data_IF_527642341547
#
_entry.id   IF_527642341547
#
_cell.length_a   1.000
_cell.length_b   1.000
_cell.length_c   1.000
_cell.angle_alpha   90.00
_cell.angle_beta   90.00
_cell.angle_gamma   90.00
#
_symmetry.space_group_name_H-M   'P 1'
#
loop_
_entity.id
_entity.type
_entity.pdbx_description
1 polymer ?
#
# COMPACT_ATOMS: atom_id res chain seq x y z
N UNK A 1 -79.77 -71.87 -25.00
CA UNK A 1 -78.87 -71.34 -24.43
C UNK A 1 -78.54 -70.14 -24.01
N UNK A 2 -78.22 -70.33 -22.93
CA UNK A 2 -78.38 -69.00 -22.00
C UNK A 2 -77.20 -68.95 -21.39
N UNK A 3 -76.09 -67.74 -21.76
CA UNK A 3 -75.28 -67.21 -21.11
C UNK A 3 -75.25 -66.11 -19.60
N UNK A 4 -74.54 -66.38 -18.99
CA UNK A 4 -74.71 -65.66 -17.62
C UNK A 4 -74.51 -64.14 -17.65
N UNK A 5 -75.52 -63.26 -17.45
CA UNK A 5 -74.74 -61.75 -17.35
C UNK A 5 -74.24 -61.43 -16.24
N UNK A 6 -72.61 -61.20 -16.20
CA UNK A 6 -71.49 -60.46 -15.90
C UNK A 6 -71.95 -59.33 -15.00
N UNK A 7 -72.46 -59.32 -13.23
CA UNK A 7 -73.00 -58.19 -12.68
C UNK A 7 -71.57 -57.29 -12.27
N UNK A 8 -70.94 -55.88 -12.88
CA UNK A 8 -70.60 -55.10 -12.63
C UNK A 8 -70.62 -54.82 -11.55
N UNK A 9 -69.39 -55.18 -10.72
CA UNK A 9 -68.83 -54.70 -9.04
C UNK A 9 -69.03 -52.77 -8.74
N UNK A 10 -69.99 -52.66 -8.25
CA UNK A 10 -70.12 -50.87 -8.10
C UNK A 10 -68.74 -50.82 -6.77
N UNK A 11 -68.41 -49.34 -7.53
CA UNK A 11 -67.13 -49.10 -6.32
C UNK A 11 -67.81 -48.58 -5.77
N UNK A 12 -67.20 -49.00 -4.17
CA UNK A 12 -67.25 -48.39 -2.86
C UNK A 12 -67.15 -47.13 -3.05
N UNK A 13 -67.85 -46.29 -2.51
CA UNK A 13 -67.52 -44.86 -2.30
C UNK A 13 -67.14 -44.72 -0.73
N UNK A 14 -65.96 -44.60 -0.66
CA UNK A 14 -65.06 -44.41 0.81
C UNK A 14 -65.44 -42.74 0.66
N UNK A 15 -66.05 -43.23 2.04
CA UNK A 15 -66.83 -42.20 3.03
C UNK A 15 -66.03 -41.09 3.14
N UNK A 16 -65.39 -39.79 2.44
CA UNK A 16 -64.69 -38.73 2.80
C UNK A 16 -65.05 -37.96 3.82
N UNK A 17 -64.64 -38.67 5.07
CA UNK A 17 -64.74 -37.90 6.28
C UNK A 17 -63.97 -36.97 6.32
N UNK A 18 -64.96 -35.36 6.29
CA UNK A 18 -64.66 -34.37 6.14
C UNK A 18 -63.97 -34.03 7.83
N UNK A 19 -62.80 -33.16 7.89
CA UNK A 19 -61.86 -32.73 9.29
C UNK A 19 -62.92 -31.76 9.88
N UNK A 20 -63.01 -32.18 11.48
CA UNK A 20 -63.16 -31.75 12.69
C UNK A 20 -63.48 -30.82 12.73
N UNK A 21 -63.67 -29.66 12.68
CA UNK A 21 -63.03 -27.99 13.06
C UNK A 21 -62.47 -27.67 14.26
N UNK A 22 -62.54 -28.87 15.35
CA UNK A 22 -61.63 -28.86 16.42
C UNK A 22 -60.39 -29.76 15.86
N UNK A 23 -60.29 -30.48 15.31
CA UNK A 23 -59.12 -31.05 14.79
C UNK A 23 -58.36 -29.88 13.85
N UNK A 24 -58.70 -29.20 12.68
CA UNK A 24 -58.78 -28.36 12.17
C UNK A 24 -57.71 -26.80 13.17
N UNK A 25 -58.81 -26.74 14.11
CA UNK A 25 -58.06 -25.86 15.43
C UNK A 25 -56.91 -26.19 16.15
N UNK A 26 -56.45 -27.29 16.46
CA UNK A 26 -55.56 -28.24 16.65
C UNK A 26 -54.10 -28.38 15.80
N UNK A 27 -54.52 -28.63 14.67
CA UNK A 27 -53.34 -28.87 13.59
C UNK A 27 -53.45 -27.44 13.28
N UNK A 28 -53.62 -26.03 13.04
CA UNK A 28 -53.42 -24.76 13.33
C UNK A 28 -52.75 -24.38 14.58
N UNK A 29 -52.87 -24.29 15.76
CA UNK A 29 -52.34 -24.30 16.70
C UNK A 29 -50.84 -25.19 17.03
N UNK A 30 -50.66 -26.17 16.39
CA UNK A 30 -49.82 -27.45 16.01
C UNK A 30 -48.40 -26.39 15.16
N UNK A 31 -49.30 -26.33 14.01
CA UNK A 31 -48.19 -25.49 13.03
C UNK A 31 -47.94 -24.32 13.48
N UNK A 32 -48.26 -23.58 14.25
CA UNK A 32 -48.03 -22.10 14.57
C UNK A 32 -47.25 -22.15 15.94
N UNK A 33 -46.96 -23.18 16.63
CA UNK A 33 -45.47 -23.46 17.72
C UNK A 33 -44.75 -23.98 16.76
N UNK A 34 -44.88 -25.02 15.93
CA UNK A 34 -43.80 -25.30 15.10
C UNK A 34 -43.22 -24.02 14.07
N UNK A 35 -43.99 -23.19 13.54
CA UNK A 35 -43.47 -22.09 12.80
C UNK A 35 -42.73 -21.20 13.78
N UNK A 36 -43.36 -21.12 14.63
CA UNK A 36 -42.73 -19.82 15.64
C UNK A 36 -41.22 -20.58 16.09
N UNK A 37 -41.09 -21.55 16.45
CA UNK A 37 -39.68 -22.25 16.94
C UNK A 37 -38.70 -22.25 15.35
N UNK A 38 -39.20 -22.52 14.13
CA UNK A 38 -38.44 -22.44 13.17
C UNK A 38 -37.82 -21.22 13.06
N UNK A 39 -38.95 -20.21 13.11
CA UNK A 39 -38.84 -18.60 13.08
C UNK A 39 -37.58 -18.05 14.30
N UNK A 40 -37.68 -18.14 14.91
CA UNK A 40 -36.75 -17.91 16.23
C UNK A 40 -35.33 -18.58 15.54
N UNK A 41 -35.61 -19.75 15.28
CA UNK A 41 -33.91 -20.57 14.85
C UNK A 41 -33.32 -19.75 13.25
N UNK A 42 -34.47 -19.36 12.41
CA UNK A 42 -33.57 -18.85 11.65
C UNK A 42 -32.90 -17.57 11.77
N UNK A 43 -33.86 -16.57 12.94
CA UNK A 43 -33.45 -15.16 13.82
C UNK A 43 -32.05 -15.61 14.03
N UNK A 44 -31.92 -16.42 15.25
CA UNK A 44 -30.38 -17.06 15.66
C UNK A 44 -29.43 -17.65 14.62
N UNK A 45 -29.75 -18.36 13.25
CA UNK A 45 -28.76 -18.67 12.42
C UNK A 45 -28.10 -17.32 11.53
N UNK A 46 -28.96 -16.64 11.39
CA UNK A 46 -29.06 -15.24 10.87
C UNK A 46 -27.92 -14.29 11.49
N UNK A 47 -28.40 -14.08 12.87
CA UNK A 47 -27.18 -13.63 13.81
C UNK A 47 -25.79 -14.14 14.06
N UNK A 48 -25.70 -15.27 13.89
CA UNK A 48 -24.54 -15.84 13.87
C UNK A 48 -23.71 -15.90 12.07
N UNK A 49 -24.59 -15.82 11.32
CA UNK A 49 -24.24 -15.59 9.98
C UNK A 49 -23.51 -14.48 9.91
N UNK A 50 -24.21 -13.00 10.06
CA UNK A 50 -23.85 -11.90 9.87
C UNK A 50 -22.81 -11.71 11.33
N UNK A 51 -22.41 -12.32 12.00
CA UNK A 51 -21.40 -12.23 13.21
C UNK A 51 -20.36 -12.76 12.38
N UNK A 52 -20.06 -13.83 12.01
CA UNK A 52 -19.20 -14.80 11.57
C UNK A 52 -18.55 -13.87 10.25
N UNK A 53 -19.59 -13.00 9.37
CA UNK A 53 -19.36 -12.41 7.93
C UNK A 53 -18.73 -10.97 8.60
N UNK A 54 -19.38 -10.47 9.50
CA UNK A 54 -18.18 -9.59 9.55
C UNK A 54 -16.91 -9.59 10.77
N UNK A 55 -16.77 -10.59 11.07
CA UNK A 55 -15.75 -10.93 11.57
C UNK A 55 -14.28 -11.23 10.43
N UNK A 56 -15.14 -12.08 9.45
CA UNK A 56 -14.03 -12.05 8.30
C UNK A 56 -13.74 -11.22 7.60
N UNK A 57 -14.77 -10.28 6.87
CA UNK A 57 -14.63 -8.83 6.53
C UNK A 57 -13.80 -8.10 6.97
N UNK A 58 -13.93 -7.76 8.81
CA UNK A 58 -12.76 -7.04 9.27
C UNK A 58 -10.83 -7.63 8.95
N UNK A 59 -10.97 -8.94 9.23
CA UNK A 59 -9.90 -9.82 9.06
C UNK A 59 -9.28 -9.23 7.39
N UNK A 60 -9.94 -9.89 6.66
CA UNK A 60 -9.41 -9.79 5.13
C UNK A 60 -9.30 -8.31 4.89
N UNK A 61 -10.05 -7.05 5.53
CA UNK A 61 -9.66 -5.68 4.84
C UNK A 61 -8.57 -5.59 5.67
N UNK A 62 -8.39 -5.37 7.28
CA UNK A 62 -6.97 -5.25 7.68
C UNK A 62 -5.80 -5.99 7.26
N UNK A 63 -6.04 -7.42 7.10
CA UNK A 63 -4.80 -8.31 6.53
C UNK A 63 -4.27 -7.68 5.17
N UNK A 64 -5.32 -7.01 3.83
CA UNK A 64 -5.13 -6.60 2.93
C UNK A 64 -4.30 -5.82 2.65
N UNK A 65 -5.07 -4.83 3.64
CA UNK A 65 -4.00 -3.15 3.88
C UNK A 65 -2.86 -3.44 4.39
N UNK A 66 -2.51 -4.29 5.71
CA UNK A 66 -1.21 -4.71 5.94
C UNK A 66 -0.31 -4.98 5.36
N UNK A 67 -0.78 -6.40 4.35
CA UNK A 67 0.19 -6.81 3.33
C UNK A 67 0.92 -5.87 1.92
N UNK A 68 -0.22 -5.17 1.68
CA UNK A 68 0.41 -4.04 0.59
C UNK A 68 1.00 -3.11 1.47
N UNK A 69 0.90 -2.09 2.22
CA UNK A 69 1.50 -2.05 3.36
C UNK A 69 2.82 -1.86 3.54
N UNK A 70 3.14 -3.36 3.74
CA UNK A 70 4.25 -4.56 4.29
C UNK A 70 4.91 -4.34 2.78
N UNK A 71 4.85 -4.83 1.68
CA UNK A 71 5.47 -4.39 0.36
C UNK A 71 5.92 -3.25 -0.27
N UNK A 72 5.10 -2.16 0.03
CA UNK A 72 5.38 -1.05 -0.49
C UNK A 72 6.46 -0.18 0.53
N UNK A 73 6.21 -0.76 1.20
CA UNK A 73 7.75 -0.15 2.79
C UNK A 73 9.24 -0.83 2.30
N UNK A 74 8.60 -2.08 1.84
CA UNK A 74 9.22 -3.09 1.75
C UNK A 74 10.37 -2.58 0.53
N UNK A 75 9.86 -2.20 -0.41
CA UNK A 75 9.48 -1.84 -1.92
C UNK A 75 10.61 -0.17 -2.15
N UNK A 76 9.86 0.65 -0.88
CA UNK A 76 10.50 2.18 -0.95
C UNK A 76 12.11 2.20 -1.24
N UNK A 77 11.98 3.64 -1.55
CA UNK A 77 13.81 3.66 -1.77
C UNK A 77 14.40 2.95 -3.20
N UNK A 78 13.47 2.25 -4.17
CA UNK A 78 14.30 1.54 -5.05
C UNK A 78 14.16 2.63 -6.25
N UNK A 79 15.34 2.87 -6.72
CA UNK A 79 15.24 3.68 -8.01
C UNK A 79 16.33 2.90 -9.13
N UNK A 80 15.53 3.13 -10.22
CA UNK A 80 15.55 2.49 -11.45
C UNK A 80 15.41 3.59 -13.03
N UNK A 81 16.53 2.73 -13.91
CA UNK A 81 15.82 3.25 -15.44
C UNK A 81 15.09 1.84 -16.27
N UNK A 82 14.09 2.38 -16.44
CA UNK A 82 12.82 1.87 -17.07
C UNK A 82 13.28 0.96 -18.60
N UNK A 83 14.22 1.19 -19.20
CA UNK A 83 15.11 0.64 -20.11
C UNK A 83 16.32 0.41 -19.97
N UNK A 84 17.01 -0.28 -20.43
CA UNK A 84 18.87 0.01 -20.14
C UNK A 84 19.11 1.06 -21.15
N UNK A 85 20.10 2.00 -21.05
CA UNK A 85 20.56 3.84 -21.28
C UNK A 85 21.42 3.25 -21.75
N UNK A 86 22.29 3.96 -23.07
CA UNK A 86 23.65 3.62 -23.19
C UNK A 86 23.48 5.08 -23.92
N UNK A 87 25.34 5.27 -23.84
CA UNK A 87 25.96 7.16 -24.14
C UNK A 87 25.56 6.48 -26.06
N UNK A 88 25.21 7.41 -26.38
CA UNK A 88 25.10 7.49 -27.83
C UNK A 88 26.53 8.42 -28.56
N UNK A 89 27.18 8.81 -28.15
CA UNK A 89 28.05 9.59 -28.65
C UNK A 89 29.38 9.00 -27.44
N UNK A 90 30.53 9.33 -27.91
CA UNK A 90 31.51 8.91 -27.01
C UNK A 90 31.87 10.57 -26.18
N UNK A 91 32.58 10.21 -25.08
CA UNK A 91 32.72 11.26 -23.97
C UNK A 91 34.55 11.46 -23.53
N UNK A 92 35.12 12.31 -23.31
CA UNK A 92 36.17 12.49 -22.37
C UNK A 92 36.22 12.39 -21.46
N UNK A 93 37.32 12.14 -20.32
CA UNK A 93 37.12 12.53 -19.46
C UNK A 93 37.29 14.42 -19.20
N UNK A 94 36.69 14.48 -17.66
CA UNK A 94 36.28 16.16 -17.66
C UNK A 94 34.78 16.37 -17.24
N UNK A 95 34.76 17.88 -17.19
CA UNK A 95 33.11 18.24 -17.17
C UNK A 95 32.67 18.10 -18.82
N UNK A 96 31.47 17.28 -18.94
CA UNK A 96 30.94 17.00 -20.01
C UNK A 96 29.81 16.82 -19.81
N UNK A 97 28.67 17.70 -21.55
CA UNK A 97 27.46 17.01 -21.48
C UNK A 97 27.71 16.06 -22.76
N UNK A 98 27.12 14.99 -22.14
CA UNK A 98 26.83 13.60 -23.17
C UNK A 98 25.68 12.88 -23.52
N UNK A 99 24.99 13.15 -24.73
CA UNK A 99 23.99 12.55 -25.16
C UNK A 99 23.37 11.02 -24.84
N UNK A 100 22.48 10.99 -24.73
CA UNK A 100 22.20 8.98 -23.72
C UNK A 100 21.18 8.78 -24.57
N UNK A 101 20.50 7.68 -24.81
CA UNK A 101 19.89 6.85 -25.47
C UNK A 101 18.25 7.24 -24.99
N UNK A 102 18.08 7.60 -23.54
CA UNK A 102 17.15 7.94 -22.72
C UNK A 102 17.75 8.70 -21.55
N UNK A 103 16.61 10.11 -21.09
CA UNK A 103 16.57 10.30 -19.61
C UNK A 103 15.54 9.72 -18.60
N UNK A 104 14.99 9.25 -19.22
CA UNK A 104 13.81 8.91 -18.43
C UNK A 104 14.28 8.35 -16.93
N UNK A 105 13.19 8.89 -15.69
CA UNK A 105 14.13 8.56 -14.67
C UNK A 105 14.70 8.95 -14.37
N UNK A 106 15.78 10.42 -14.89
CA UNK A 106 17.04 10.66 -14.66
C UNK A 106 16.42 12.09 -13.90
N UNK A 107 17.52 12.51 -12.89
CA UNK A 107 17.47 13.58 -12.39
C UNK A 107 18.86 14.32 -11.57
N UNK A 108 18.65 15.53 -11.59
CA UNK A 108 20.05 16.60 -11.43
C UNK A 108 20.57 15.93 -9.77
N UNK A 109 21.77 15.81 -9.56
CA UNK A 109 22.45 15.39 -8.10
C UNK A 109 21.89 14.16 -8.61
N UNK A 110 21.59 12.85 -9.16
CA UNK A 110 21.59 11.44 -9.31
C UNK A 110 23.08 11.09 -9.58
N UNK A 111 23.44 9.77 -8.92
CA UNK A 111 24.07 9.28 -9.39
C UNK A 111 24.08 8.02 -10.33
N UNK A 112 24.72 8.31 -11.55
CA UNK A 112 24.38 6.67 -12.72
C UNK A 112 26.33 6.03 -12.37
N UNK A 113 25.87 4.92 -13.06
CA UNK A 113 27.64 4.11 -12.87
C UNK A 113 27.21 4.08 -14.87
N UNK A 114 28.81 4.76 -15.33
CA UNK A 114 29.11 4.74 -16.43
C UNK A 114 29.94 3.53 -16.86
N UNK A 115 29.51 2.88 -17.77
CA UNK A 115 30.83 1.41 -18.50
C UNK A 115 30.22 0.72 -17.73
N UNK A 116 31.70 -0.01 -17.84
CA UNK A 116 31.33 -1.72 -17.43
C UNK A 116 33.04 -2.22 -17.29
N UNK A 117 33.36 -3.28 -16.29
CA UNK A 117 34.36 -3.70 -15.77
C UNK A 117 35.47 -2.67 -15.50
N UNK A 118 36.94 -2.46 -15.95
CA UNK A 118 37.74 -1.62 -15.79
C UNK A 118 37.09 -0.44 -16.00
N UNK A 119 36.49 -0.17 -16.72
CA UNK A 119 36.18 1.75 -17.26
C UNK A 119 34.79 2.16 -16.47
N UNK A 120 34.48 1.51 -15.28
CA UNK A 120 33.37 1.80 -14.68
C UNK A 120 33.03 2.89 -13.98
N UNK A 121 32.72 4.04 -13.79
CA UNK A 121 32.77 4.89 -12.58
C UNK A 121 31.26 5.19 -12.42
N UNK A 122 31.17 5.75 -10.84
CA UNK A 122 30.21 6.54 -10.98
C UNK A 122 30.31 8.15 -11.14
N UNK A 123 29.05 8.67 -12.01
CA UNK A 123 28.97 10.12 -11.78
C UNK A 123 27.76 10.94 -11.51
N UNK A 124 28.29 11.77 -10.72
CA UNK A 124 27.13 12.43 -10.10
C UNK A 124 26.46 13.56 -11.66
N UNK A 125 25.12 13.13 -11.52
CA UNK A 125 24.79 14.07 -13.04
C UNK A 125 24.37 15.59 -11.86
N UNK A 126 25.33 16.28 -12.95
CA UNK A 126 24.97 17.76 -12.59
C UNK A 126 23.37 18.43 -13.63
N UNK A 127 23.17 18.13 -14.55
CA UNK A 127 21.89 18.59 -15.17
C UNK A 127 21.69 17.36 -16.67
N UNK A 128 20.32 17.03 -16.36
CA UNK A 128 19.88 16.63 -17.39
C UNK A 128 18.50 17.59 -18.88
N UNK A 129 19.11 17.02 -19.70
CA UNK A 129 18.67 17.40 -21.26
C UNK A 129 17.50 16.94 -21.56
N UNK A 130 16.75 17.05 -22.27
CA UNK A 130 15.32 16.33 -23.05
C UNK A 130 15.25 16.28 -24.40
N UNK A 131 15.90 17.16 -25.05
CA UNK A 131 16.23 17.40 -26.13
C UNK A 131 17.30 17.75 -26.85
N UNK A 132 18.45 17.50 -27.06
CA UNK A 132 18.37 15.33 -27.44
C UNK A 132 18.85 15.40 -25.94
N UNK A 133 18.17 14.13 -25.74
CA UNK A 133 18.34 13.33 -24.15
C UNK A 133 20.24 13.44 -24.27
N UNK A 134 20.19 13.76 -22.93
CA UNK A 134 21.76 14.40 -22.75
C UNK A 134 21.43 14.65 -20.64
N UNK A 135 23.26 13.94 -20.59
CA UNK A 135 23.18 14.26 -19.53
C UNK A 135 24.59 14.97 -19.47
N UNK A 136 24.61 15.76 -18.22
CA UNK A 136 26.00 16.36 -18.09
C UNK A 136 26.80 15.95 -16.33
N UNK A 137 27.68 15.71 -16.93
CA UNK A 137 28.62 15.25 -15.27
C UNK A 137 30.35 15.68 -15.77
N UNK A 138 30.83 14.77 -14.27
CA UNK A 138 32.28 14.92 -14.26
C UNK A 138 32.36 13.53 -14.72
N UNK A 139 33.16 13.62 -15.37
CA UNK A 139 33.65 12.25 -16.15
C UNK A 139 35.14 11.91 -15.46
N UNK A 140 35.43 10.77 -14.83
CA UNK A 140 36.77 10.66 -14.52
C UNK A 140 37.75 9.54 -15.91
N UNK A 141 36.97 9.14 -16.43
CA UNK A 141 37.50 8.38 -17.29
C UNK A 141 37.00 8.67 -19.03
N UNK A 142 37.42 8.36 -20.03
CA UNK A 142 36.74 8.33 -21.56
C UNK A 142 36.32 7.16 -21.77
N UNK A 143 34.83 7.22 -22.23
CA UNK A 143 33.50 6.25 -22.63
C UNK A 143 33.50 6.19 -23.74
N UNK A 144 33.54 5.20 -24.70
CA UNK A 144 33.14 4.84 -25.86
C UNK A 144 31.71 5.58 -26.23
N UNK A 145 31.24 5.48 -27.36
CA UNK A 145 29.86 5.48 -27.74
C UNK A 145 29.55 3.95 -27.73
N UNK A 146 28.03 4.14 -27.09
CA UNK A 146 27.56 2.42 -26.72
C UNK A 146 28.24 2.08 -24.88
N UNK A 147 28.24 2.80 -24.29
CA UNK A 147 28.76 2.34 -22.93
C UNK A 147 27.83 2.50 -22.33
N UNK A 148 27.26 1.40 -20.82
CA UNK A 148 26.25 1.45 -20.60
C UNK A 148 26.28 2.47 -19.57
N UNK A 149 24.84 2.78 -19.22
CA UNK A 149 24.85 3.49 -18.21
C UNK A 149 23.10 3.00 -17.60
N UNK A 150 23.69 2.83 -15.79
CA UNK A 150 23.35 2.20 -15.17
C UNK A 150 22.51 3.13 -14.00
N UNK A 151 21.49 2.45 -12.96
CA UNK A 151 21.88 2.89 -11.65
C UNK A 151 21.55 2.43 -10.66
N UNK A 152 22.45 2.31 -9.40
CA UNK A 152 23.22 1.25 -8.66
C UNK A 152 22.71 1.93 -7.11
N UNK A 153 22.21 1.14 -5.84
CA UNK A 153 21.76 2.04 -4.56
C UNK A 153 20.57 2.13 -4.27
N UNK A 154 19.91 3.43 -3.76
CA UNK A 154 18.54 3.63 -3.34
C UNK A 154 18.81 5.33 -3.17
N UNK A 155 17.32 5.55 -2.42
CA UNK A 155 16.79 7.08 -2.07
C UNK A 155 17.28 6.99 -0.61
N UNK A 156 17.70 8.05 -0.22
CA UNK A 156 18.29 7.77 1.42
C UNK A 156 16.76 8.33 2.07
N UNK A 157 15.88 8.53 0.47
CA UNK A 157 14.42 8.83 1.62
C UNK A 157 13.15 8.28 1.01
N UNK A 158 13.49 6.70 0.63
CA UNK A 158 12.19 6.19 -0.05
C UNK A 158 11.69 6.43 1.21
N UNK A 159 11.45 5.85 2.09
CA UNK A 159 10.73 6.36 3.53
C UNK A 159 11.02 7.46 3.99
N UNK A 160 9.73 8.98 4.07
CA UNK A 160 9.94 10.16 3.91
C UNK A 160 10.09 10.31 5.32
N UNK A 161 11.78 10.61 5.95
CA UNK A 161 11.46 11.04 7.48
C UNK A 161 10.80 11.78 8.56
N UNK A 162 10.35 12.01 9.44
CA UNK A 162 9.57 12.36 10.26
C UNK A 162 9.55 13.99 10.16
N UNK A 163 8.72 14.67 10.47
CA UNK A 163 8.96 16.23 10.41
C UNK A 163 9.79 16.64 11.56
N UNK A 164 9.50 16.11 12.58
CA UNK A 164 9.99 16.42 13.93
C UNK A 164 9.12 14.63 15.00
N UNK A 165 10.16 15.01 15.79
CA UNK A 165 9.90 13.89 16.71
C UNK A 165 8.86 13.62 17.74
N UNK A 166 7.60 15.23 17.94
CA UNK A 166 6.84 14.99 18.42
C UNK A 166 5.30 14.35 17.57
N UNK A 167 5.67 14.60 15.78
CA UNK A 167 4.69 13.96 14.84
C UNK A 167 4.94 12.25 14.77
N UNK A 168 6.36 12.02 15.76
CA UNK A 168 6.41 10.64 15.36
C UNK A 168 6.87 10.24 16.86
N UNK A 169 6.10 9.77 17.17
CA UNK A 169 6.57 8.63 18.85
C UNK A 169 7.48 7.87 18.38
N UNK A 170 8.44 7.38 18.93
CA UNK A 170 9.21 6.38 18.76
C UNK A 170 10.54 6.65 18.21
N UNK A 171 10.78 8.17 17.04
CA UNK A 171 12.00 8.03 16.81
C UNK A 171 13.29 8.96 17.83
N UNK A 172 13.91 8.24 17.30
CA UNK A 172 15.46 8.84 18.33
C UNK A 172 15.84 10.31 18.56
N UNK A 173 16.16 10.74 19.82
CA UNK A 173 15.99 12.00 20.09
C UNK A 173 17.28 12.74 19.29
N UNK A 174 16.93 14.04 18.80
CA UNK A 174 17.97 14.62 17.43
C UNK A 174 17.83 14.23 16.51
N UNK A 175 16.89 13.34 15.73
CA UNK A 175 16.68 12.89 14.28
C UNK A 175 16.47 14.83 14.14
N UNK A 176 16.93 14.51 12.61
CA UNK A 176 16.83 16.04 11.67
C UNK A 176 15.66 16.15 11.42
N UNK A 177 15.22 17.09 11.35
CA UNK A 177 13.71 17.88 11.18
C UNK A 177 13.58 17.62 9.60
N UNK A 178 12.63 17.47 8.83
CA UNK A 178 12.02 16.94 7.36
C UNK A 178 11.00 17.64 7.03
N UNK A 179 11.05 18.74 6.77
CA UNK A 179 10.04 19.71 6.29
C UNK A 179 9.23 19.08 5.46
N UNK A 180 7.35 18.92 5.93
CA UNK A 180 6.74 18.28 5.30
C UNK A 180 6.79 16.56 5.19
N UNK A 181 7.83 16.07 6.13
CA UNK A 181 7.59 14.75 6.49
C UNK A 181 6.91 13.80 6.89
N UNK A 182 7.17 12.54 6.63
CA UNK A 182 6.02 11.87 7.53
C UNK A 182 5.41 12.04 8.82
N UNK A 183 4.66 11.45 9.67
CA UNK A 183 3.65 11.64 10.66
C UNK A 183 3.75 10.14 11.58
N UNK A 184 2.94 10.63 12.19
CA UNK A 184 1.91 9.24 13.32
C UNK A 184 0.98 8.55 12.51
N UNK A 185 0.26 9.26 11.40
CA UNK A 185 -1.25 9.30 10.45
C UNK A 185 -0.88 9.48 9.32
N UNK A 186 0.38 9.87 8.96
CA UNK A 186 1.14 9.76 7.20
C UNK A 186 1.97 9.15 6.87
N UNK A 187 2.26 8.38 6.19
CA UNK A 187 3.46 7.30 5.92
C UNK A 187 3.20 8.12 3.65
N UNK A 188 4.82 8.85 3.85
CA UNK A 188 5.03 8.96 2.77
C UNK A 188 6.33 8.22 1.90
N UNK A 189 6.10 7.53 0.66
CA UNK A 189 6.88 6.60 0.07
C UNK A 189 7.14 6.89 -1.08
N UNK A 190 8.08 6.88 -1.53
CA UNK A 190 9.35 7.18 -2.81
C UNK A 190 9.92 6.43 -2.97
N UNK A 191 9.75 6.29 -4.37
CA UNK A 191 10.78 5.10 -5.33
C UNK A 191 9.43 4.12 -6.60
N UNK A 192 11.02 2.91 -7.16
CA UNK A 192 9.80 1.88 -7.79
C UNK A 192 9.44 1.02 -6.87
N UNK A 193 8.36 1.13 -6.39
CA UNK A 193 7.06 0.43 -5.33
C UNK A 193 6.74 -0.34 -5.72
N UNK A 194 6.71 -0.54 -7.30
CA UNK A 194 6.06 -1.87 -7.76
C UNK A 194 6.83 -2.71 -8.98
N UNK A 195 8.15 -2.74 -8.82
CA UNK A 195 9.40 -3.06 -9.62
C UNK A 195 8.88 -3.09 -11.24
N UNK A 196 8.43 -2.21 -11.71
CA UNK A 196 7.93 -2.16 -12.67
C UNK A 196 8.52 -1.01 -13.82
N UNK A 197 9.84 -0.54 -13.13
CA UNK A 197 10.24 0.40 -14.05
C UNK A 197 10.05 1.70 -13.77
N UNK A 198 8.77 2.34 -12.88
CA UNK A 198 8.46 3.66 -12.86
C UNK A 198 8.54 3.73 -11.48
N UNK A 199 8.90 5.23 -11.18
CA UNK A 199 9.21 5.40 -9.88
C UNK A 199 7.81 6.36 -9.57
N UNK A 200 7.17 6.19 -8.23
CA UNK A 200 5.90 6.73 -7.69
C UNK A 200 6.52 7.27 -6.73
N UNK A 201 5.28 8.35 -6.36
CA UNK A 201 5.41 8.91 -5.07
C UNK A 201 4.16 8.69 -4.32
N UNK A 202 4.08 7.92 -2.66
CA UNK A 202 2.89 7.29 -2.40
C UNK A 202 2.50 7.68 -1.28
N UNK A 203 1.32 8.02 -0.92
CA UNK A 203 0.85 8.64 0.57
C UNK A 203 -0.13 8.01 1.05
N UNK A 204 -0.05 7.27 2.40
CA UNK A 204 -1.01 6.89 3.50
C UNK A 204 -1.67 7.44 4.61
N UNK A 205 -2.93 8.16 4.30
CA UNK A 205 -3.57 8.63 5.65
C UNK A 205 -4.07 7.85 6.28
N UNK A 206 -3.62 7.98 7.34
CA UNK A 206 -4.59 6.88 8.62
C UNK A 206 -5.43 8.38 9.29
N UNK A 207 -6.85 8.45 8.43
CA UNK A 207 -7.59 9.29 9.30
C UNK A 207 -8.71 8.34 9.86
N UNK A 208 -8.34 8.43 11.48
CA UNK A 208 -9.09 7.99 12.42
C UNK A 208 -10.16 8.61 12.46
N UNK A 209 -10.67 9.97 12.53
CA UNK A 209 -11.66 10.70 13.03
C UNK A 209 -12.52 10.82 11.74
N UNK A 210 -12.14 10.20 10.29
CA UNK A 210 -12.88 9.95 9.53
C UNK A 210 -13.24 8.13 9.52
N UNK A 211 -12.38 7.45 9.75
CA UNK A 211 -12.34 5.92 10.16
C UNK A 211 -11.91 5.56 9.22
N UNK A 212 -11.41 5.74 8.11
CA UNK A 212 -11.01 5.55 6.66
C UNK A 212 -9.08 5.59 6.95
N UNK A 213 -8.12 4.77 5.89
CA UNK A 213 -7.42 4.35 5.53
C UNK A 213 -7.58 4.74 4.09
N UNK A 214 -6.76 5.79 4.01
CA UNK A 214 -6.63 6.20 2.30
C UNK A 214 -5.36 6.00 1.96
N UNK A 215 -4.94 5.73 0.72
CA UNK A 215 -4.21 5.63 -0.20
C UNK A 215 -4.09 6.63 -1.48
N UNK A 216 -2.81 7.35 -1.44
CA UNK A 216 -3.07 7.81 -3.22
C UNK A 216 -1.29 8.00 -3.41
N UNK A 217 -1.39 7.56 -4.85
CA UNK A 217 -0.43 7.51 -5.64
C UNK A 217 -0.42 8.25 -6.70
N UNK A 218 0.94 9.04 -6.92
CA UNK A 218 1.37 9.72 -7.74
C UNK A 218 2.50 9.37 -8.63
N UNK A 219 2.10 8.68 -10.04
CA UNK A 219 2.81 8.54 -10.56
C UNK A 219 3.76 9.34 -11.34
N UNK A 220 5.05 9.59 -10.63
CA UNK A 220 6.55 10.23 -11.27
C UNK A 220 7.01 9.85 -12.40
N UNK A 221 6.46 10.00 -13.74
CA UNK A 221 7.76 10.07 -14.82
C UNK A 221 8.65 11.58 -14.31
N UNK A 222 9.62 10.82 -13.78
CA UNK A 222 10.87 12.41 -13.30
C UNK A 222 10.74 12.36 -14.83
N UNK A 223 10.54 13.47 -15.52
CA UNK A 223 11.08 13.73 -17.02
C UNK A 223 11.34 15.19 -16.17
N UNK A 224 12.63 15.47 -16.83
CA UNK A 224 13.24 16.46 -16.40
C UNK A 224 12.44 18.03 -16.58
N UNK A 225 11.86 18.56 -15.34
CA UNK A 225 11.78 19.83 -15.90
C UNK A 225 9.82 20.19 -15.33
N UNK A 226 8.95 19.08 -15.26
CA UNK A 226 7.84 19.35 -14.89
C UNK A 226 7.38 18.67 -13.34
N UNK A 227 7.20 19.21 -12.22
CA UNK A 227 6.69 18.56 -11.17
C UNK A 227 5.23 18.10 -11.19
N UNK A 228 4.65 16.36 -10.84
CA UNK A 228 3.69 16.12 -10.91
C UNK A 228 3.04 16.96 -9.96
N UNK A 229 1.22 17.68 -10.61
CA UNK A 229 0.79 18.38 -9.52
C UNK A 229 0.00 17.40 -8.69
N UNK A 230 0.32 17.53 -7.55
CA UNK A 230 -0.52 17.12 -6.37
C UNK A 230 -1.97 17.14 -6.41
N UNK A 231 -2.99 15.77 -6.68
CA UNK A 231 -3.83 16.04 -6.90
C UNK A 231 -4.90 16.67 -5.49
N UNK A 232 -5.91 17.61 -6.00
CA UNK A 232 -6.64 18.28 -4.97
C UNK A 232 -7.09 17.76 -3.81
N UNK A 233 -7.02 18.18 -2.53
CA UNK A 233 -7.58 17.46 -1.44
C UNK A 233 -8.30 15.65 -1.17
N UNK A 234 -7.80 15.21 -1.70
CA UNK A 234 -9.10 14.13 -1.61
C UNK A 234 -8.08 13.16 -1.75
N UNK A 235 -8.19 11.65 -0.75
CA UNK A 235 -7.80 10.48 -0.80
C UNK A 235 -8.26 9.86 -2.02
N UNK A 236 -7.62 9.23 -3.63
CA UNK A 236 -7.67 8.94 -4.77
C UNK A 236 -8.34 7.12 -4.24
N UNK A 237 -7.78 6.72 -3.14
CA UNK A 237 -8.37 5.45 -2.84
C UNK A 237 -8.53 5.42 -1.31
N UNK A 238 -9.69 4.64 -1.19
CA UNK A 238 -10.21 4.03 -0.02
C UNK A 238 -9.00 2.51 0.41
N UNK A 239 -8.35 2.50 1.28
CA UNK A 239 -7.67 0.83 1.51
C UNK A 239 -8.45 0.53 2.23
N UNK A 240 -8.90 1.34 3.31
CA UNK A 240 -9.59 0.28 4.22
C UNK A 240 -10.95 1.09 5.08
N UNK A 241 -11.93 0.92 5.33
CA UNK A 241 -12.95 1.29 5.67
C UNK A 241 -12.99 1.17 7.40
N UNK A 242 -13.96 1.66 8.76
CA UNK A 242 -14.12 1.69 9.73
C UNK A 242 -12.76 1.63 10.72
N UNK A 243 -12.02 2.20 10.35
CA UNK A 243 -10.36 2.32 11.04
C UNK A 243 -10.84 3.02 12.10
N UNK A 244 -10.54 3.16 13.46
CA UNK A 244 -10.73 3.28 14.73
C UNK A 244 -9.25 3.12 15.65
N UNK A 245 -9.40 3.64 16.71
CA UNK A 245 -8.36 3.85 18.06
C UNK A 245 -8.61 2.37 18.75
N UNK A 246 -8.13 1.90 18.89
CA UNK A 246 -8.27 0.55 20.14
C UNK A 246 -8.70 0.99 21.23
N UNK A 247 -9.06 0.04 22.08
CA UNK A 247 -9.66 0.22 23.52
C UNK A 247 -8.94 0.43 25.08
N UNK A 248 -7.50 0.66 24.14
CA UNK A 248 -6.29 1.18 24.95
C UNK A 248 -6.24 2.69 24.94
N UNK A 249 -6.91 3.41 24.14
CA UNK A 249 -6.69 4.84 23.68
C UNK A 249 -6.36 4.82 21.88
N UNK A 250 -5.69 6.26 21.91
CA UNK A 250 -5.51 6.51 20.75
C UNK A 250 -4.08 5.69 20.20
N UNK A 251 -3.59 5.44 19.51
CA UNK A 251 -2.22 5.01 18.96
C UNK A 251 -1.78 5.26 17.63
N UNK A 252 -0.52 5.94 17.57
CA UNK A 252 -0.29 5.85 16.27
C UNK A 252 -0.65 5.02 14.99
N UNK A 253 -0.84 4.94 13.91
CA UNK A 253 -0.60 4.15 12.50
C UNK A 253 0.33 3.77 11.79
N UNK A 254 1.45 4.46 12.47
CA UNK A 254 3.07 4.35 11.96
C UNK A 254 3.65 5.11 12.69
N UNK A 255 4.57 3.89 13.46
CA UNK A 255 6.24 4.38 14.35
C UNK A 255 7.30 4.37 13.40
N UNK A 256 8.42 5.27 13.54
CA UNK A 256 9.20 5.04 12.40
C UNK A 256 10.90 5.30 13.49
N UNK A 257 11.55 3.96 12.99
CA UNK A 257 13.29 4.39 13.79
C UNK A 257 14.13 4.88 12.57
N UNK A 258 14.44 5.71 12.57
CA UNK A 258 15.53 6.65 12.42
C UNK A 258 17.20 6.71 12.21
N UNK A 259 17.58 6.29 11.73
CA UNK A 259 18.97 6.86 11.87
C UNK A 259 19.60 8.07 10.45
N UNK A 260 20.47 8.76 11.18
CA UNK A 260 21.06 10.04 10.84
C UNK A 260 22.52 9.52 10.11
N UNK A 261 23.04 9.57 8.92
CA UNK A 261 24.48 9.34 8.55
C UNK A 261 24.49 11.00 7.66
N UNK A 262 25.23 12.21 8.34
CA UNK A 262 25.49 13.47 7.59
C UNK A 262 25.54 13.43 6.27
N UNK A 263 24.98 13.57 5.09
CA UNK A 263 23.76 14.83 5.55
C UNK A 263 22.30 14.55 5.37
N UNK A 264 22.23 12.77 5.56
CA UNK A 264 20.68 11.94 5.19
C UNK A 264 20.29 11.68 6.71
N UNK A 265 18.98 11.82 6.46
CA UNK A 265 18.43 11.12 7.27
C UNK A 265 17.73 9.68 6.83
N UNK A 266 17.48 8.66 7.42
CA UNK A 266 17.11 7.45 7.11
C UNK A 266 16.37 6.54 7.77
N UNK A 267 15.08 6.21 7.29
CA UNK A 267 13.98 5.74 8.26
C UNK A 267 14.44 4.13 7.81
N UNK A 268 14.81 2.99 8.65
CA UNK A 268 14.90 1.33 9.01
C UNK A 268 14.29 0.76 8.84
N UNK A 269 13.19 0.90 10.27
CA UNK A 269 12.21 0.56 10.10
C UNK A 269 11.00 1.19 10.08
N UNK A 270 9.63 0.84 10.10
CA UNK A 270 8.20 1.17 9.86
C UNK A 270 7.36 0.05 10.97
N UNK A 271 7.02 0.40 11.71
CA UNK A 271 6.01 -0.22 12.47
C UNK A 271 4.55 0.25 12.45
N UNK A 272 3.43 -0.96 11.73
CA UNK A 272 2.04 -0.13 11.42
C UNK A 272 1.44 -0.76 12.08
N UNK A 273 0.53 0.09 12.69
CA UNK A 273 -0.86 -0.29 13.73
C UNK A 273 -2.05 -0.08 13.25
N UNK A 274 -2.79 -0.88 12.90
CA UNK A 274 -4.22 -0.47 12.49
C UNK A 274 -5.46 -1.10 12.67
N UNK A 275 -5.87 -0.72 13.58
CA UNK A 275 -7.26 -1.01 14.38
C UNK A 275 -8.82 -0.85 13.51
N UNK A 276 -9.88 -1.45 13.15
CA UNK A 276 -10.92 -1.85 12.36
C UNK A 276 -12.02 -2.32 13.72
N UNK A 277 -13.00 -1.90 13.52
CA UNK A 277 -14.26 -2.17 14.21
C UNK A 277 -15.06 -2.92 13.41
N UNK A 278 -16.08 -3.62 13.65
CA UNK A 278 -17.08 -4.48 12.95
C UNK A 278 -18.16 -3.13 12.40
N UNK A 279 -18.86 -3.53 11.15
CA UNK A 279 -19.36 -2.07 10.51
C UNK A 279 -21.21 -2.83 11.18
N UNK A 280 -21.12 -3.72 12.06
CA UNK A 280 -22.54 -3.77 12.80
C UNK A 280 -22.55 -4.65 14.18
N UNK A 281 -23.07 -3.69 14.84
CA UNK A 281 -23.32 -4.50 16.20
C UNK A 281 -23.82 -5.89 16.30
N UNK A 282 -23.33 -6.53 17.12
CA UNK A 282 -23.08 -7.74 17.89
C UNK A 282 -23.97 -7.61 18.75
N UNK A 283 -25.19 -7.92 18.87
CA UNK A 283 -26.20 -7.89 20.11
C UNK A 283 -25.97 -8.21 21.59
N UNK A 284 -25.07 -9.87 21.23
CA UNK A 284 -24.45 -10.35 22.54
C UNK A 284 -22.88 -9.40 22.17
N UNK A 285 -21.76 -9.33 22.04
CA UNK A 285 -20.74 -8.75 21.75
C UNK A 285 -20.47 -7.67 22.11
N UNK A 286 -21.38 -6.68 21.65
CA UNK A 286 -21.46 -5.32 20.81
C UNK A 286 -20.82 -4.92 19.93
N UNK A 287 -19.66 -3.47 19.67
CA UNK A 287 -18.78 -3.44 18.62
C UNK A 287 -17.38 -4.42 18.58
N UNK A 288 -17.25 -5.08 17.93
CA UNK A 288 -16.36 -5.47 17.97
C UNK A 288 -14.78 -4.99 17.63
N UNK A 289 -13.91 -5.21 17.61
CA UNK A 289 -12.47 -4.50 17.25
C UNK A 289 -11.61 -5.41 17.28
N UNK A 290 -10.48 -5.11 16.12
CA UNK A 290 -9.72 -5.96 15.81
C UNK A 290 -8.51 -4.82 15.40
N UNK A 291 -7.19 -5.37 16.29
CA UNK A 291 -5.83 -4.38 15.57
C UNK A 291 -5.32 -5.36 15.06
N UNK A 292 -4.50 -5.15 14.44
CA UNK A 292 -3.17 -6.00 13.65
C UNK A 292 -2.11 -4.53 13.32
N UNK A 293 -1.13 -5.33 14.15
CA UNK A 293 0.26 -4.97 14.31
C UNK A 293 1.25 -5.64 13.79
N UNK A 294 1.60 -4.76 12.84
CA UNK A 294 3.12 -4.81 11.92
C UNK A 294 4.53 -4.69 12.77
N UNK A 295 4.72 -4.77 13.28
CA UNK A 295 6.56 -4.66 13.79
C UNK A 295 7.88 -4.91 12.93
N UNK A 296 8.52 -3.88 12.51
CA UNK A 296 9.97 -3.84 11.96
C UNK A 296 9.96 -4.02 10.28
N UNK A 297 8.83 -3.46 9.59
CA UNK A 297 9.14 -3.55 8.01
C UNK A 297 9.74 -2.48 8.08
N UNK A 298 11.11 -3.47 7.12
CA UNK A 298 12.11 -3.03 7.15
C UNK A 298 11.96 -1.93 5.25
N UNK A 299 12.20 -1.15 4.79
CA UNK A 299 12.53 -0.57 3.56
C UNK A 299 14.02 -0.85 3.44
N UNK A 300 14.03 -2.22 2.47
CA UNK A 300 15.18 -2.85 2.32
C UNK A 300 16.08 -1.80 1.62
N UNK A 301 15.07 -1.16 0.28
CA UNK A 301 16.56 -0.28 -0.26
C UNK A 301 17.31 0.53 0.76
N UNK A 302 16.22 1.95 1.33
CA UNK A 302 16.64 2.57 2.45
C UNK A 302 17.61 2.17 3.34
N UNK A 303 17.21 0.85 4.11
CA UNK A 303 18.32 -0.10 4.75
C UNK A 303 19.85 -0.02 4.24
N UNK A 304 19.54 -0.63 3.08
CA UNK A 304 21.00 -0.85 1.95
C UNK A 304 21.78 0.97 1.66
N UNK A 305 20.43 1.73 1.87
CA UNK A 305 21.61 2.82 1.48
C UNK A 305 21.95 3.95 2.52
N UNK A 306 21.49 3.31 3.78
CA UNK A 306 21.89 3.64 4.97
C UNK A 306 22.99 2.88 5.28
N UNK A 307 23.21 1.62 5.43
CA UNK A 307 24.56 1.08 5.14
C UNK A 307 25.92 1.01 4.27
N UNK A 308 25.47 1.57 3.23
CA UNK A 308 26.66 1.95 2.11
C UNK A 308 26.87 3.49 2.73
N UNK A 309 25.62 4.56 3.12
CA UNK A 309 26.50 5.68 3.66
C UNK A 309 27.45 5.69 4.97
N UNK A 310 27.50 4.48 5.78
CA UNK A 310 27.57 4.14 6.94
C UNK A 310 28.95 3.83 6.71
N UNK A 311 29.30 2.99 5.22
CA UNK A 311 30.45 2.92 5.31
C UNK A 311 31.40 3.84 4.70
N UNK A 312 31.00 5.00 4.35
CA UNK A 312 31.41 6.39 3.24
C UNK A 312 31.13 5.74 2.11
N UNK A 313 30.59 4.73 1.64
CA UNK A 313 30.07 4.93 0.32
C UNK A 313 28.90 5.56 -0.35
N UNK A 314 28.65 6.63 -0.50
CA UNK A 314 28.38 7.87 -0.49
C UNK A 314 27.64 7.76 -1.41
N UNK A 315 28.02 7.44 -2.91
CA UNK A 315 27.99 7.31 -3.87
C UNK A 315 27.33 6.87 -5.08
N UNK A 316 26.70 5.90 -3.99
CA UNK A 316 25.67 5.17 -4.38
C UNK A 316 23.85 5.55 -3.35
N UNK A 317 23.77 6.49 -2.91
CA UNK A 317 22.86 7.47 -2.42
C UNK A 317 22.49 8.34 -2.87
N UNK A 318 20.97 8.11 -3.23
CA UNK A 318 20.53 9.51 -3.93
C UNK A 318 19.73 9.99 -3.10
N UNK A 319 20.05 11.17 -3.25
CA UNK A 319 18.73 12.52 -2.76
C UNK A 319 17.78 12.24 -3.31
N UNK A 320 16.15 12.87 -2.89
CA UNK A 320 15.27 12.76 -3.31
C UNK A 320 14.90 13.65 -4.43
N UNK A 321 14.35 13.91 -5.45
CA UNK A 321 14.68 14.87 -6.66
C UNK A 321 13.49 16.03 -6.44
N UNK A 322 14.32 17.06 -6.78
CA UNK A 322 13.30 17.99 -6.36
C UNK A 322 11.60 18.10 -7.00
N UNK A 323 11.14 17.69 -8.23
CA UNK A 323 9.66 17.31 -8.25
C UNK A 323 9.00 16.63 -6.98
N UNK A 324 9.61 15.87 -6.45
CA UNK A 324 9.09 14.98 -4.97
C UNK A 324 9.11 15.64 -4.04
N UNK A 325 9.90 16.90 -3.89
CA UNK A 325 10.01 17.30 -2.52
C UNK A 325 8.57 18.46 -2.81
N UNK A 326 8.44 18.58 -4.11
CA UNK A 326 7.22 19.99 -4.30
C UNK A 326 5.86 19.23 -4.00
N UNK A 327 6.06 17.77 -3.87
CA UNK A 327 4.70 16.87 -3.60
C UNK A 327 4.84 16.46 -2.02
N UNK A 328 5.57 16.76 -1.09
CA UNK A 328 5.51 16.65 0.18
C UNK A 328 4.73 17.31 0.87
N UNK A 329 4.60 19.14 0.70
CA UNK A 329 3.41 19.97 1.40
C UNK A 329 2.09 18.95 1.50
N UNK A 330 1.48 18.74 2.84
CA UNK A 330 0.11 18.45 2.65
C UNK A 330 -0.70 19.63 2.53
N UNK A 331 -1.70 19.70 1.39
CA UNK A 331 -2.57 20.42 0.62
C UNK A 331 -3.48 20.95 2.02
#
# INVERSE_FOLDING_TARGET
MTGPVNRAAKPSRDSERGFSLVETLVAMLLLLVVSAGMMEGMLQLSKVQNSVFNRSAMHDGVRSATELLQQEVGQAGSITLPAPVTLTQAVAAGPNTVTVSSVSNMFANEYLVIGAGAAEETVQVTAVGTSPPSIAAIFLQAHASGAPVAVRGGFATGVVPCVNQAACPGSATGAATFADGSTAYLLKLYGDINDDGRMVYVEYKCDIDAGILYRNVIDNAVTAGAAPAKPAPGPTQVLLDNLTDPDTGRVPCFVYQQQTVPPNTFVINVAISLTTRAQFRDRSAGIQKETKSLLNVAPRNVFNSWLLASMATSNRVNGMPLSIRSLLPTP
#
